data_IF_607191068247
#
_entry.id   IF_607191068247
#
_cell.length_a   1.000
_cell.length_b   1.000
_cell.length_c   1.000
_cell.angle_alpha   90.00
_cell.angle_beta   90.00
_cell.angle_gamma   90.00
#
_symmetry.space_group_name_H-M   'P 1'
#
loop_
_entity.id
_entity.type
_entity.pdbx_description
1 polymer ?
#
# COMPACT_ATOMS: atom_id res chain seq x y z
N UNK A 1 23.18 -23.14 25.61
CA UNK A 1 23.33 -21.28 25.18
C UNK A 1 22.55 -21.27 24.68
N UNK A 2 21.05 -20.81 24.60
CA UNK A 2 20.28 -20.51 24.11
C UNK A 2 20.17 -19.40 23.19
N UNK A 3 20.36 -19.30 22.18
CA UNK A 3 19.78 -18.70 20.95
C UNK A 3 18.62 -17.58 20.73
N UNK A 4 18.88 -16.88 21.59
CA UNK A 4 17.40 -15.64 21.32
C UNK A 4 17.53 -15.28 20.17
N UNK A 5 16.71 -16.07 19.23
CA UNK A 5 16.45 -15.17 17.39
C UNK A 5 15.65 -13.79 17.91
N UNK A 6 16.23 -12.99 18.56
CA UNK A 6 15.14 -11.77 18.18
C UNK A 6 15.01 -11.17 16.80
N UNK A 7 13.33 -11.31 16.79
CA UNK A 7 12.47 -11.10 15.89
C UNK A 7 12.79 -9.30 15.77
N UNK A 8 14.29 -8.85 14.43
CA UNK A 8 13.75 -7.64 14.16
C UNK A 8 12.38 -6.74 14.45
N UNK A 9 12.68 -5.61 15.19
CA UNK A 9 11.04 -4.87 15.66
C UNK A 9 11.35 -4.06 14.04
N UNK A 10 10.01 -3.86 13.48
CA UNK A 10 10.18 -3.28 12.21
C UNK A 10 9.94 -1.72 12.28
N UNK A 11 9.87 -1.42 13.36
CA UNK A 11 9.84 0.23 13.45
C UNK A 11 11.61 0.68 13.44
N UNK A 12 12.58 -0.08 12.66
CA UNK A 12 13.35 0.48 12.30
C UNK A 12 13.74 0.73 10.47
N UNK A 13 12.83 0.14 10.03
CA UNK A 13 12.75 -0.04 8.59
C UNK A 13 12.16 1.18 7.43
N UNK A 14 12.66 1.91 6.72
CA UNK A 14 12.87 3.08 6.18
C UNK A 14 12.18 2.75 4.81
N UNK A 15 11.48 2.06 3.95
CA UNK A 15 11.14 2.03 3.10
C UNK A 15 10.40 2.86 2.17
N UNK A 16 10.77 2.66 1.02
CA UNK A 16 9.89 3.91 0.04
C UNK A 16 9.58 2.82 -1.28
N UNK A 17 7.96 2.74 -1.73
CA UNK A 17 7.78 1.76 -3.07
C UNK A 17 7.80 3.13 -3.89
N UNK A 18 7.79 2.72 -4.95
CA UNK A 18 7.93 4.05 -6.33
C UNK A 18 7.15 2.85 -7.48
N UNK A 19 6.11 3.59 -7.93
CA UNK A 19 5.41 2.89 -9.31
C UNK A 19 5.31 3.37 -10.32
N UNK A 20 5.82 3.07 -11.55
CA UNK A 20 5.67 3.77 -12.67
C UNK A 20 4.57 3.36 -13.58
N UNK A 21 3.54 4.60 -13.99
CA UNK A 21 2.83 3.38 -14.68
C UNK A 21 2.58 4.05 -16.15
N UNK A 22 1.73 3.56 -16.74
CA UNK A 22 1.61 3.90 -18.80
C UNK A 22 1.11 5.04 -18.44
N UNK A 23 -0.11 5.45 -18.23
CA UNK A 23 -0.88 6.60 -18.24
C UNK A 23 -0.84 7.27 -17.23
N UNK A 24 -1.36 8.72 -16.66
CA UNK A 24 -1.30 9.89 -15.94
C UNK A 24 -2.61 9.35 -14.87
N UNK A 25 -3.75 8.52 -15.78
CA UNK A 25 -5.06 8.07 -15.43
C UNK A 25 -4.56 6.51 -14.62
N UNK A 26 -3.81 5.59 -15.08
CA UNK A 26 -3.77 4.71 -14.05
C UNK A 26 -2.77 5.42 -12.93
N UNK A 27 -1.91 6.17 -13.23
CA UNK A 27 -1.39 6.30 -11.49
C UNK A 27 -2.38 7.12 -10.54
N UNK A 28 -3.28 8.01 -11.06
CA UNK A 28 -4.13 8.37 -10.26
C UNK A 28 -4.76 7.63 -9.76
N UNK A 29 -5.34 6.13 -10.19
CA UNK A 29 -6.13 5.09 -9.57
C UNK A 29 -5.60 4.52 -8.51
N UNK A 30 -4.13 4.23 -9.42
CA UNK A 30 -3.39 3.70 -8.06
C UNK A 30 -3.00 4.64 -6.97
N UNK A 31 -2.53 5.72 -6.99
CA UNK A 31 -2.36 6.68 -6.16
C UNK A 31 -3.62 6.86 -5.07
N UNK A 32 -4.91 6.57 -5.24
CA UNK A 32 -6.14 6.38 -4.54
C UNK A 32 -6.48 5.58 -4.10
N UNK A 33 -6.35 4.40 -4.52
CA UNK A 33 -6.47 2.66 -4.05
C UNK A 33 -5.19 2.89 -3.03
N UNK A 34 -4.51 3.55 -3.08
CA UNK A 34 -3.05 2.97 -1.81
C UNK A 34 -3.04 4.22 -0.79
N UNK A 35 -3.46 5.28 -1.15
CA UNK A 35 -3.90 6.29 -0.29
C UNK A 35 -5.15 6.04 0.92
N UNK A 36 -6.42 5.54 0.35
CA UNK A 36 -7.05 4.56 0.74
C UNK A 36 -6.69 3.59 2.02
N UNK A 37 -6.20 2.80 1.49
CA UNK A 37 -5.45 1.69 2.10
C UNK A 37 -4.63 1.91 3.28
N UNK A 38 -3.76 2.79 2.97
CA UNK A 38 -2.26 3.17 3.85
C UNK A 38 -3.06 4.04 5.01
N UNK A 39 -3.60 5.04 4.70
CA UNK A 39 -4.22 5.70 5.69
C UNK A 39 -5.72 5.25 6.47
N UNK A 40 -5.76 3.84 6.01
CA UNK A 40 -7.18 3.54 6.73
C UNK A 40 -8.51 4.53 6.60
N UNK A 41 -8.29 5.23 5.95
CA UNK A 41 -9.36 6.47 5.15
C UNK A 41 -10.95 5.90 5.11
N UNK A 42 -10.89 4.87 5.10
CA UNK A 42 -12.25 3.72 4.51
C UNK A 42 -12.90 4.03 5.72
N UNK A 43 -12.42 4.04 6.95
CA UNK A 43 -13.29 4.72 8.04
C UNK A 43 -14.17 5.40 8.28
N UNK A 44 -13.65 6.42 7.64
CA UNK A 44 -13.90 7.98 7.46
C UNK A 44 -14.70 8.57 6.19
N UNK A 45 -14.67 7.52 4.91
CA UNK A 45 -15.20 7.52 3.66
C UNK A 45 -16.31 6.81 3.66
N UNK A 46 -16.37 5.53 3.93
CA UNK A 46 -17.28 4.21 3.88
C UNK A 46 -17.49 4.29 5.40
N UNK A 47 -19.12 3.38 5.29
CA UNK A 47 -20.07 2.79 6.62
C UNK A 47 -19.43 1.72 7.30
N UNK A 48 -18.59 0.75 6.46
CA UNK A 48 -17.85 -0.22 6.64
C UNK A 48 -16.75 -0.98 6.21
N UNK A 49 -16.06 -2.05 5.56
CA UNK A 49 -15.31 -2.24 4.92
C UNK A 49 -15.98 -3.06 3.87
N UNK A 50 -17.02 -3.85 3.51
CA UNK A 50 -18.00 -3.98 2.44
C UNK A 50 -18.58 -3.05 1.76
N UNK A 51 -18.52 -1.91 2.24
CA UNK A 51 -19.36 -0.77 1.69
C UNK A 51 -17.75 -0.10 0.38
N UNK A 52 -16.54 -0.11 1.27
CA UNK A 52 -15.10 0.03 0.94
C UNK A 52 -14.65 -0.96 -0.50
N UNK A 53 -14.90 -2.34 -0.29
CA UNK A 53 -14.50 -3.42 -1.09
C UNK A 53 -15.62 -3.07 -2.42
N UNK A 54 -16.78 -2.55 -2.12
CA UNK A 54 -17.45 -2.09 -2.92
C UNK A 54 -17.52 -1.20 -4.07
N UNK A 55 -17.57 -0.19 -3.63
CA UNK A 55 -16.66 0.82 -3.74
C UNK A 55 -15.18 0.98 -5.18
N UNK A 56 -14.46 -0.14 -4.54
CA UNK A 56 -13.56 -0.37 -5.20
C UNK A 56 -13.49 -1.44 -6.56
N UNK A 57 -14.62 -2.36 -6.07
CA UNK A 57 -15.08 -3.33 -7.19
C UNK A 57 -15.34 -2.81 -8.55
N UNK A 58 -16.34 -1.64 -8.29
CA UNK A 58 -16.80 -1.06 -9.47
C UNK A 58 -15.37 -0.24 -10.20
N UNK A 59 -14.68 0.45 -9.62
CA UNK A 59 -13.35 1.18 -10.55
C UNK A 59 -12.34 -0.06 -10.76
N UNK A 60 -11.96 -0.85 -9.97
CA UNK A 60 -11.25 -2.29 -10.09
C UNK A 60 -12.05 -3.41 -9.32
N UNK A 61 -12.39 -4.40 -10.29
CA UNK A 61 -12.49 -5.46 -9.85
C UNK A 61 -11.60 -6.67 -9.46
N UNK A 62 -10.88 -6.19 -9.38
CA UNK A 62 -9.69 -6.97 -8.79
C UNK A 62 -8.93 -6.87 -8.06
N UNK A 63 -9.50 -5.60 -7.17
CA UNK A 63 -9.16 -5.36 -5.56
C UNK A 63 -9.73 -6.27 -5.07
N UNK A 64 -11.21 -6.54 -4.86
CA UNK A 64 -11.40 -7.80 -4.00
C UNK A 64 -10.70 -8.92 -4.04
N UNK A 65 -10.14 -9.56 -5.56
CA UNK A 65 -9.78 -10.95 -6.09
C UNK A 65 -8.28 -10.93 -5.35
N UNK A 66 -7.40 -9.54 -6.06
CA UNK A 66 -6.15 -9.96 -5.56
C UNK A 66 -5.65 -8.49 -4.79
N UNK A 67 -6.71 -7.97 -4.08
CA UNK A 67 -6.69 -6.51 -3.00
C UNK A 67 -5.60 -6.76 -1.99
N UNK A 68 -6.05 -6.35 -0.99
CA UNK A 68 -5.42 -6.54 0.24
C UNK A 68 -6.22 -6.88 1.17
N UNK A 69 -5.61 -8.39 1.81
CA UNK A 69 -5.87 -8.83 3.10
C UNK A 69 -6.07 -7.88 4.58
N UNK A 70 -7.26 -8.66 5.42
CA UNK A 70 -7.29 -7.40 6.61
C UNK A 70 -6.31 -7.11 7.24
N UNK A 71 -5.25 -8.59 7.17
CA UNK A 71 -4.03 -8.07 7.61
C UNK A 71 -2.81 -6.76 7.38
N UNK A 72 -3.44 -7.35 5.90
CA UNK A 72 -2.52 -6.12 5.54
C UNK A 72 -3.60 -4.27 5.42
N UNK A 73 -4.70 -4.15 5.82
CA UNK A 73 -5.28 -2.95 6.21
C UNK A 73 -4.67 -2.83 7.58
N UNK A 74 -4.59 -3.43 8.60
CA UNK A 74 -3.85 -3.06 9.64
C UNK A 74 -2.35 -2.62 9.77
N UNK A 75 -2.34 -2.02 8.57
CA UNK A 75 -0.87 -1.43 8.62
C UNK A 75 -0.78 -0.13 8.55
N UNK A 76 -1.84 0.55 8.31
CA UNK A 76 -2.22 1.45 7.89
C UNK A 76 -2.31 2.56 9.14
N UNK A 77 -2.87 2.04 10.74
CA UNK A 77 -3.11 2.49 11.56
C UNK A 77 -2.25 2.34 12.58
N UNK A 78 -1.06 2.02 12.50
CA UNK A 78 -0.07 2.20 13.74
C UNK A 78 1.30 3.41 12.88
N UNK A 79 1.73 3.36 11.72
CA UNK A 79 2.72 4.05 11.27
C UNK A 79 1.97 4.93 9.56
N UNK A 80 1.34 6.26 9.67
CA UNK A 80 0.94 6.42 8.75
C UNK A 80 2.47 6.82 7.76
N UNK A 81 2.19 6.64 5.99
CA UNK A 81 3.16 6.51 5.28
C UNK A 81 2.68 7.81 4.57
N UNK A 82 3.73 8.12 3.59
CA UNK A 82 3.23 9.57 3.07
C UNK A 82 2.99 8.53 1.44
N UNK A 83 1.48 9.17 0.28
CA UNK A 83 1.85 8.93 -0.49
C UNK A 83 1.43 9.92 -1.26
N UNK A 84 2.50 10.17 -3.11
CA UNK A 84 2.94 10.91 -3.79
C UNK A 84 2.92 10.84 -5.26
N UNK A 85 2.01 11.74 -5.82
CA UNK A 85 2.01 11.40 -7.55
C UNK A 85 2.41 12.29 -7.73
N UNK A 86 3.81 12.25 -8.80
CA UNK A 86 4.25 12.87 -10.05
C UNK A 86 3.61 12.17 -11.29
N UNK A 87 2.60 13.38 -11.94
CA UNK A 87 2.20 12.16 -13.39
C UNK A 87 2.09 11.16 -13.07
N UNK A 88 2.91 10.07 -13.91
CA UNK A 88 2.67 8.74 -14.22
C UNK A 88 3.42 8.07 -13.14
N UNK A 89 3.77 8.80 -12.09
CA UNK A 89 4.72 8.17 -10.72
C UNK A 89 4.16 8.04 -9.71
N UNK A 90 3.67 7.21 -8.92
CA UNK A 90 3.32 7.32 -7.36
C UNK A 90 4.23 6.80 -6.85
N UNK A 91 4.58 7.43 -5.44
CA UNK A 91 5.76 7.38 -4.31
C UNK A 91 5.36 7.20 -3.20
N UNK A 92 5.12 5.64 -2.42
CA UNK A 92 4.91 5.09 -0.65
C UNK A 92 5.56 5.71 -0.23
N UNK A 93 6.43 6.14 0.64
CA UNK A 93 7.56 6.47 1.21
C UNK A 93 6.97 6.47 2.91
N UNK A 94 8.51 6.52 3.95
CA UNK A 94 8.19 6.10 5.36
C UNK A 94 7.48 4.87 5.93
N UNK A 95 7.73 3.99 5.07
CA UNK A 95 7.14 3.00 5.45
C UNK A 95 8.06 2.41 6.31
N UNK A 96 7.29 1.88 7.79
CA UNK A 96 8.35 1.27 8.83
C UNK A 96 7.34 0.15 9.28
N UNK A 97 7.16 -0.79 8.08
CA UNK A 97 7.18 -2.11 8.56
C UNK A 97 7.33 -3.20 7.98
N UNK A 98 7.35 -4.35 8.14
CA UNK A 98 8.05 -5.42 7.40
C UNK A 98 6.89 -5.74 6.22
N UNK A 99 5.74 -5.57 6.42
CA UNK A 99 4.93 -5.89 5.83
C UNK A 99 4.37 -5.62 4.66
N UNK A 100 5.57 -4.51 3.71
CA UNK A 100 4.83 -3.87 2.42
C UNK A 100 4.36 -4.45 1.11
N UNK A 101 4.13 -6.01 1.53
CA UNK A 101 3.36 -6.45 0.48
C UNK A 101 2.03 -6.11 0.13
N UNK A 102 1.59 -5.58 1.22
CA UNK A 102 -0.03 -5.26 0.71
C UNK A 102 0.39 -3.85 -0.50
N UNK A 103 1.03 -2.98 -0.21
CA UNK A 103 1.25 -2.16 -0.81
C UNK A 103 1.35 -2.36 -1.87
N UNK A 104 2.64 -3.01 -2.23
CA UNK A 104 3.24 -3.84 -3.39
C UNK A 104 2.22 -4.52 -4.58
N UNK A 105 1.09 -5.30 -3.39
CA UNK A 105 -0.13 -5.91 -4.26
C UNK A 105 -1.13 -4.92 -4.76
N UNK A 106 -0.91 -3.61 -4.25
CA UNK A 106 -1.99 -2.56 -4.84
C UNK A 106 -1.18 -2.07 -5.85
N UNK A 107 0.27 -1.18 -6.18
CA UNK A 107 0.13 -0.83 -6.81
C UNK A 107 0.16 -1.67 -8.26
N UNK A 108 0.72 -3.36 -8.21
CA UNK A 108 0.58 -3.99 -9.04
C UNK A 108 -0.96 -4.02 -9.74
N UNK A 109 -2.24 -3.61 -9.42
CA UNK A 109 -3.39 -3.72 -9.61
C UNK A 109 -3.72 -2.97 -11.21
N UNK A 110 -3.04 -1.44 -11.29
CA UNK A 110 -3.07 -0.88 -12.36
C UNK A 110 -2.08 -1.38 -13.82
N UNK A 111 -1.43 -2.77 -13.87
CA UNK A 111 -0.12 -2.97 -14.41
C UNK A 111 0.96 -2.06 -14.83
N UNK A 112 1.60 -1.48 -13.76
CA UNK A 112 2.70 -0.42 -13.73
C UNK A 112 4.00 -1.20 -14.69
N UNK A 113 4.56 0.08 -15.41
CA UNK A 113 5.56 -0.29 -16.11
C UNK A 113 6.64 -1.03 -15.12
N UNK A 114 6.98 -0.58 -14.16
CA UNK A 114 7.63 -0.76 -13.14
C UNK A 114 7.61 -0.71 -11.39
N UNK A 115 7.73 -1.58 -10.99
CA UNK A 115 8.25 -1.07 -8.84
C UNK A 115 9.42 -1.38 -9.03
N UNK A 116 9.76 -0.56 -8.29
CA UNK A 116 10.77 0.04 -7.16
C UNK A 116 10.71 0.15 -6.32
N UNK A 117 11.64 -0.75 -5.27
CA UNK A 117 11.75 -1.08 -3.87
C UNK A 117 13.11 -0.34 -3.18
N UNK A 118 12.90 0.75 -2.43
CA UNK A 118 14.65 1.34 -1.71
C UNK A 118 13.71 1.26 -0.35
N UNK A 119 15.40 2.04 0.10
CA UNK A 119 15.37 2.09 1.58
C UNK A 119 16.11 0.68 2.68
N UNK A 120 15.68 0.68 3.93
CA UNK A 120 16.85 -0.31 5.04
C UNK A 120 15.78 -0.95 5.74
N UNK A 121 16.35 -2.34 5.81
CA UNK A 121 15.23 -2.85 6.62
C UNK A 121 16.55 -3.30 8.27
N UNK A 122 15.66 -3.36 9.61
CA UNK A 122 16.47 -3.59 10.32
C UNK A 122 16.92 -4.65 10.93
#
# INVERSE_FOLDING_TARGET
MKIWKSFGSGHSAHLTVIGTFKTIDDAQVAEEVVEDFVHAQWEGRYPDVNAFLQAWENRLPAVTILGPTASNFDMGIDNPCDVERDEQTVTVSGIRSTEIGGIIRLMLLKYPTEIKITGITG
#
